data_IF_988273956199
#
_entry.id   IF_988273956199
#
_cell.length_a   1.000
_cell.length_b   1.000
_cell.length_c   1.000
_cell.angle_alpha   90.00
_cell.angle_beta   90.00
_cell.angle_gamma   90.00
#
_symmetry.space_group_name_H-M   'P 1'
#
loop_
_entity.id
_entity.type
_entity.pdbx_description
1 polymer ?
#
# COMPACT_ATOMS: atom_id res chain seq x y z
N UNK A 1 27.16 6.57 12.59
CA UNK A 1 28.12 5.26 11.84
C UNK A 1 27.33 4.58 12.62
N UNK A 2 27.23 3.94 14.10
CA UNK A 2 26.52 3.01 14.70
C UNK A 2 24.77 2.18 14.21
N UNK A 3 23.94 2.72 13.47
CA UNK A 3 22.87 2.60 12.85
C UNK A 3 23.78 1.48 11.53
N UNK A 4 24.45 2.16 10.77
CA UNK A 4 25.22 1.55 9.38
C UNK A 4 25.84 0.46 9.82
N UNK A 5 26.62 0.74 11.01
CA UNK A 5 27.43 -1.02 11.78
C UNK A 5 26.51 -1.76 11.96
N UNK A 6 25.18 -1.51 12.54
CA UNK A 6 24.30 -2.56 12.65
C UNK A 6 23.37 -3.22 11.61
N UNK A 7 23.38 -2.15 10.62
CA UNK A 7 22.37 -2.71 9.33
C UNK A 7 23.43 -3.81 8.51
N UNK A 8 25.18 -3.26 8.65
CA UNK A 8 26.00 -3.94 7.85
C UNK A 8 26.27 -5.72 8.96
N UNK A 9 26.35 -5.48 9.96
CA UNK A 9 26.35 -6.69 11.00
C UNK A 9 25.03 -7.74 10.21
N UNK A 10 24.04 -7.13 10.53
CA UNK A 10 22.39 -7.91 9.79
C UNK A 10 22.84 -8.18 8.33
N UNK A 11 23.39 -7.85 7.62
CA UNK A 11 23.04 -7.88 6.25
C UNK A 11 24.37 -9.41 6.15
N UNK A 12 25.28 -9.15 7.14
CA UNK A 12 26.70 -10.01 7.01
C UNK A 12 26.08 -11.82 7.57
N UNK A 13 24.98 -11.28 8.42
CA UNK A 13 24.46 -12.27 9.23
C UNK A 13 23.41 -13.52 7.83
N UNK A 14 22.86 -12.48 7.17
CA UNK A 14 22.15 -13.01 6.08
C UNK A 14 23.10 -13.29 5.24
N UNK A 15 24.02 -13.54 5.18
CA UNK A 15 25.07 -13.71 3.68
C UNK A 15 26.14 -14.55 4.38
N UNK A 16 26.25 -14.99 5.97
CA UNK A 16 27.48 -16.03 7.18
C UNK A 16 27.21 -17.50 5.89
N UNK A 17 28.24 -18.07 5.21
CA UNK A 17 28.72 -19.07 4.37
C UNK A 17 28.13 -19.02 3.29
N UNK A 18 27.45 -17.65 2.68
CA UNK A 18 27.05 -17.68 1.42
C UNK A 18 28.12 -17.82 0.21
N UNK A 19 27.76 -18.19 -0.89
CA UNK A 19 28.73 -18.36 -2.28
C UNK A 19 28.12 -16.49 -2.92
N UNK A 20 27.58 -16.47 -2.82
CA UNK A 20 26.78 -15.11 -3.66
C UNK A 20 27.46 -13.81 -2.92
N UNK A 21 27.13 -13.58 -1.59
CA UNK A 21 27.83 -11.95 -1.38
C UNK A 21 28.15 -12.15 -0.14
N UNK A 22 29.15 -11.37 -0.18
CA UNK A 22 30.46 -11.38 1.44
C UNK A 22 29.93 -9.82 1.76
N UNK A 23 30.26 -9.80 2.80
CA UNK A 23 29.65 -8.51 3.65
C UNK A 23 30.89 -8.41 4.93
N UNK A 24 31.82 -7.04 5.05
CA UNK A 24 32.45 -7.22 5.67
C UNK A 24 32.43 -6.83 6.95
N UNK A 25 33.11 -7.74 8.28
CA UNK A 25 33.02 -7.74 9.38
C UNK A 25 33.26 -6.14 9.76
N UNK A 26 32.58 -6.13 11.12
CA UNK A 26 32.65 -4.32 11.63
C UNK A 26 32.99 -4.61 12.93
N UNK A 27 34.47 -4.21 13.04
CA UNK A 27 35.23 -4.74 14.49
C UNK A 27 34.73 -3.45 15.54
N UNK A 28 34.32 -2.42 15.18
CA UNK A 28 34.27 -1.00 15.59
C UNK A 28 33.36 -0.10 15.86
N UNK A 29 32.47 0.29 16.11
CA UNK A 29 31.89 1.23 15.56
C UNK A 29 31.32 2.74 17.21
N UNK A 30 31.16 3.51 16.74
CA UNK A 30 30.61 4.92 17.53
C UNK A 30 29.64 5.58 16.79
N UNK A 31 29.37 6.73 17.37
CA UNK A 31 28.73 7.67 16.81
C UNK A 31 29.31 8.07 15.31
N UNK A 32 30.60 8.41 15.47
CA UNK A 32 30.98 9.25 14.82
C UNK A 32 31.76 8.24 13.70
N UNK A 33 32.59 7.35 14.20
CA UNK A 33 33.52 5.97 13.80
C UNK A 33 32.71 4.75 13.30
N UNK A 34 33.41 3.95 12.51
CA UNK A 34 33.14 2.79 11.97
C UNK A 34 34.38 1.99 11.55
N UNK A 35 35.14 1.39 12.19
CA UNK A 35 35.89 0.43 12.01
C UNK A 35 35.45 -1.07 11.03
N UNK A 36 35.97 -1.47 10.19
CA UNK A 36 35.47 -2.76 9.70
C UNK A 36 36.68 -3.42 8.42
N UNK A 37 36.11 -4.96 8.53
CA UNK A 37 37.39 -5.24 7.51
C UNK A 37 37.70 -4.65 6.35
N UNK A 38 39.01 -4.38 5.89
CA UNK A 38 39.18 -4.12 5.11
C UNK A 38 39.10 -5.00 3.61
N UNK A 39 38.03 -4.91 2.37
CA UNK A 39 37.76 -5.92 1.11
C UNK A 39 39.14 -5.51 0.09
N UNK A 40 39.23 -6.47 -0.87
CA UNK A 40 39.75 -6.48 -1.82
C UNK A 40 38.69 -7.00 -2.81
N UNK A 41 38.69 -5.86 -3.76
CA UNK A 41 37.56 -6.67 -5.29
C UNK A 41 37.60 -5.90 -6.00
N UNK A 42 37.27 -6.09 -7.27
CA UNK A 42 37.02 -5.07 -8.53
C UNK A 42 35.43 -4.17 -8.44
N UNK A 43 35.58 -2.96 -8.21
CA UNK A 43 34.10 -2.43 -8.89
C UNK A 43 33.45 -3.02 -9.86
N UNK A 44 32.12 -3.24 -9.52
CA UNK A 44 31.21 -3.65 -10.63
C UNK A 44 30.98 -3.18 -11.50
N UNK A 45 31.26 -1.55 -12.19
CA UNK A 45 31.26 -0.86 -13.15
C UNK A 45 32.36 -1.29 -14.69
N UNK A 46 33.82 -1.79 -13.60
CA UNK A 46 34.99 -2.51 -14.67
C UNK A 46 34.69 -3.25 -15.07
N UNK A 47 33.99 -3.47 -16.32
CA UNK A 47 33.62 -4.82 -16.88
C UNK A 47 34.96 -5.10 -18.12
N UNK A 48 36.08 -4.54 -17.39
CA UNK A 48 37.57 -4.46 -18.71
C UNK A 48 38.28 -5.23 -17.91
N UNK A 49 38.42 -5.14 -16.71
CA UNK A 49 38.71 -6.56 -15.82
C UNK A 49 37.97 -7.39 -15.33
N UNK A 50 36.97 -7.93 -15.64
CA UNK A 50 36.04 -9.04 -15.68
C UNK A 50 36.35 -9.67 -17.01
N UNK A 51 36.40 -9.03 -18.41
CA UNK A 51 36.72 -9.58 -19.68
C UNK A 51 38.27 -10.14 -19.87
N UNK A 52 39.14 -9.02 -19.07
CA UNK A 52 40.39 -9.88 -19.00
C UNK A 52 40.79 -11.03 -17.83
N UNK A 53 39.84 -11.16 -17.03
CA UNK A 53 39.88 -12.40 -16.22
C UNK A 53 39.00 -13.19 -16.81
N UNK A 54 38.38 -13.47 -18.12
CA UNK A 54 37.66 -14.51 -18.51
C UNK A 54 36.49 -14.27 -17.62
N UNK A 55 35.86 -13.78 -16.57
CA UNK A 55 35.02 -13.70 -16.01
C UNK A 55 33.54 -13.59 -16.75
N UNK A 56 32.59 -14.87 -16.94
CA UNK A 56 31.54 -14.45 -17.31
C UNK A 56 30.47 -13.54 -16.50
N UNK A 57 30.51 -12.39 -17.57
CA UNK A 57 29.37 -11.62 -17.21
C UNK A 57 28.02 -11.59 -16.98
N UNK A 58 27.53 -12.77 -17.51
CA UNK A 58 26.04 -13.41 -17.85
C UNK A 58 25.80 -13.76 -15.92
N UNK A 59 26.81 -14.76 -15.75
CA UNK A 59 26.99 -15.44 -14.66
C UNK A 59 27.17 -14.27 -13.65
N UNK A 60 27.81 -13.32 -13.67
CA UNK A 60 27.97 -11.99 -12.61
C UNK A 60 26.56 -11.39 -12.38
N UNK A 61 25.74 -10.65 -13.80
CA UNK A 61 24.56 -10.59 -13.58
C UNK A 61 23.50 -11.05 -13.02
N UNK A 62 23.24 -12.45 -13.62
CA UNK A 62 22.41 -13.00 -13.00
C UNK A 62 22.28 -13.50 -11.27
N UNK A 63 23.55 -13.45 -10.79
CA UNK A 63 24.46 -14.32 -9.36
C UNK A 63 23.77 -12.41 -8.43
N UNK A 64 23.82 -11.10 -9.43
CA UNK A 64 23.58 -10.25 -8.76
C UNK A 64 22.14 -9.82 -8.53
N UNK A 65 21.34 -10.11 -9.67
CA UNK A 65 19.85 -10.25 -9.80
C UNK A 65 19.48 -11.07 -8.36
N UNK A 66 19.59 -12.15 -8.52
CA UNK A 66 19.64 -13.19 -6.98
C UNK A 66 19.54 -12.98 -5.93
N UNK A 67 20.81 -12.20 -5.88
CA UNK A 67 21.32 -11.26 -4.41
C UNK A 67 20.23 -10.38 -4.57
N UNK A 68 19.66 -9.60 -5.31
CA UNK A 68 18.69 -8.36 -4.58
C UNK A 68 17.63 -9.02 -4.64
N UNK A 69 16.73 -10.58 -5.35
CA UNK A 69 15.82 -11.01 -4.97
C UNK A 69 15.62 -11.73 -3.81
N UNK A 70 17.00 -11.77 -3.27
CA UNK A 70 17.30 -12.86 -2.05
C UNK A 70 16.83 -11.85 -0.84
N UNK A 71 17.80 -10.68 -0.81
CA UNK A 71 16.98 -9.55 -0.01
C UNK A 71 15.85 -9.01 0.28
N UNK A 72 15.02 -8.95 -0.96
CA UNK A 72 13.77 -8.69 -0.96
C UNK A 72 12.75 -9.16 -0.14
N UNK A 73 12.57 -10.64 -0.40
CA UNK A 73 11.71 -11.73 -0.45
C UNK A 73 12.23 -12.64 1.02
N UNK A 74 13.56 -12.98 1.21
CA UNK A 74 14.12 -14.11 1.62
C UNK A 74 14.53 -13.88 3.16
N UNK A 75 15.12 -12.18 3.27
CA UNK A 75 15.58 -12.05 4.45
C UNK A 75 14.64 -10.54 4.32
N UNK A 76 13.89 -9.93 3.58
CA UNK A 76 13.22 -8.81 3.88
C UNK A 76 13.80 -7.61 4.34
N UNK A 77 15.18 -7.61 4.10
CA UNK A 77 16.22 -6.58 4.16
C UNK A 77 16.92 -6.09 3.03
N UNK A 78 16.93 -5.13 2.28
CA UNK A 78 17.22 -4.98 1.49
C UNK A 78 18.48 -3.46 0.98
N UNK A 79 19.42 -3.64 0.88
CA UNK A 79 20.58 -2.33 0.17
C UNK A 79 19.60 -1.62 -0.69
N UNK A 80 19.15 -0.60 -0.39
CA UNK A 80 18.53 0.12 -0.69
C UNK A 80 19.39 1.47 -1.98
N UNK A 81 20.56 0.94 -1.91
CA UNK A 81 21.08 2.27 -2.31
C UNK A 81 22.65 1.33 -3.41
N UNK A 82 22.36 -0.09 -4.17
CA UNK A 82 23.49 -0.59 -4.60
C UNK A 82 23.76 -0.31 -5.67
N UNK A 83 24.42 0.93 -5.87
CA UNK A 83 24.95 1.72 -7.09
C UNK A 83 26.76 1.12 -7.31
N UNK A 84 27.09 1.61 -7.95
CA UNK A 84 28.70 0.71 -8.49
C UNK A 84 29.61 1.09 -7.62
N UNK A 85 29.47 2.19 -6.46
CA UNK A 85 30.50 2.43 -5.53
C UNK A 85 30.59 1.97 -4.47
N UNK A 86 29.14 0.92 -4.29
CA UNK A 86 29.28 0.18 -2.95
C UNK A 86 29.00 -1.53 -3.63
N UNK A 87 29.12 -1.69 -4.98
CA UNK A 87 29.18 -3.12 -5.26
C UNK A 87 30.35 -3.43 -5.62
N UNK A 88 31.36 -4.58 -4.82
CA UNK A 88 32.50 -5.00 -5.75
C UNK A 88 32.25 -6.44 -6.28
N UNK A 89 33.69 -7.22 -6.81
CA UNK A 89 33.21 -8.41 -6.93
C UNK A 89 35.03 -8.73 -6.68
N UNK A 90 34.40 -10.12 -5.50
CA UNK A 90 35.69 -11.12 -5.44
C UNK A 90 36.62 -11.50 -6.34
N UNK A 91 38.05 -11.29 -6.69
CA UNK A 91 38.59 -11.82 -7.81
C UNK A 91 39.63 -13.23 -7.85
N UNK A 92 38.77 -13.70 -6.47
CA UNK A 92 40.00 -14.59 -6.00
C UNK A 92 39.75 -16.26 -6.59
N UNK A 93 38.35 -16.26 -6.82
CA UNK A 93 37.59 -17.30 -7.85
C UNK A 93 37.18 -16.86 -8.48
N UNK A 94 37.48 -16.45 -9.71
CA UNK A 94 36.89 -15.99 -10.84
C UNK A 94 35.78 -16.54 -11.72
N UNK A 95 36.01 -18.38 -11.37
CA UNK A 95 35.44 -19.32 -11.64
C UNK A 95 33.61 -18.70 -10.90
N UNK A 96 33.78 -18.29 -9.70
CA UNK A 96 32.64 -18.77 -8.89
C UNK A 96 32.83 -16.94 -7.85
N UNK A 97 32.80 -16.03 -8.69
CA UNK A 97 33.10 -14.90 -7.58
C UNK A 97 32.45 -14.95 -6.58
N UNK A 98 32.37 -13.97 -5.65
CA UNK A 98 31.39 -13.45 -4.55
C UNK A 98 31.03 -11.90 -5.22
N UNK A 99 30.27 -11.50 -4.68
CA UNK A 99 29.41 -10.16 -4.72
C UNK A 99 30.24 -9.72 -3.09
N UNK A 100 30.51 -8.12 -2.72
CA UNK A 100 30.92 -7.73 -2.01
C UNK A 100 30.01 -6.04 -1.39
N UNK A 101 29.21 -6.27 -0.41
CA UNK A 101 28.27 -5.11 -0.54
C UNK A 101 29.37 -4.34 0.86
N UNK A 102 29.31 -3.07 0.27
CA UNK A 102 30.01 -1.87 0.88
C UNK A 102 28.69 -0.85 1.68
N UNK A 103 28.58 -0.11 2.27
CA UNK A 103 27.57 1.22 2.83
C UNK A 103 25.98 0.93 3.08
N UNK A 104 26.02 0.21 4.23
CA UNK A 104 25.05 -0.24 4.59
C UNK A 104 23.84 0.59 5.45
N UNK A 105 24.48 2.36 4.74
CA UNK A 105 23.66 3.42 5.09
C UNK A 105 22.07 3.44 4.89
N UNK A 106 21.57 2.85 3.99
CA UNK A 106 20.20 2.89 3.52
C UNK A 106 20.13 1.20 3.51
N UNK A 107 19.31 1.36 3.93
CA UNK A 107 18.80 -0.32 4.31
C UNK A 107 16.99 -0.15 4.31
N UNK A 108 16.28 -0.63 3.42
CA UNK A 108 14.88 -0.60 3.63
C UNK A 108 14.27 -2.74 3.96
N UNK A 109 12.91 -2.06 4.66
CA UNK A 109 12.09 -3.36 5.20
C UNK A 109 11.03 -2.96 4.37
N UNK A 110 10.25 -4.41 4.07
CA UNK A 110 8.74 -4.07 4.00
C UNK A 110 8.14 -4.95 4.95
N UNK A 111 6.52 -4.67 5.42
CA UNK A 111 5.79 -4.83 6.23
C UNK A 111 5.08 -6.46 5.52
N UNK A 112 5.39 -7.66 6.66
CA UNK A 112 4.62 -8.93 5.58
C UNK A 112 3.65 -9.00 4.94
N UNK A 113 2.61 -7.78 4.96
CA UNK A 113 1.95 -7.70 4.32
C UNK A 113 2.21 -6.87 2.90
N UNK A 114 3.09 -6.09 2.86
CA UNK A 114 3.28 -4.92 1.73
C UNK A 114 4.40 -5.74 1.30
N UNK A 115 5.27 -6.81 1.55
CA UNK A 115 5.85 -7.35 0.98
C UNK A 115 5.42 -8.71 -0.05
N UNK A 116 4.20 -9.13 0.75
CA UNK A 116 3.36 -10.04 -0.22
C UNK A 116 2.30 -9.31 -1.32
N UNK A 117 1.96 -8.27 -1.18
CA UNK A 117 1.84 -7.15 -2.11
C UNK A 117 2.42 -7.07 -2.96
N UNK A 118 3.60 -6.74 -3.01
CA UNK A 118 4.82 -6.41 -4.61
C UNK A 118 4.62 -7.58 -4.57
N UNK A 119 4.85 -9.00 -3.91
CA UNK A 119 5.30 -10.11 -4.55
C UNK A 119 4.12 -10.39 -5.74
N UNK A 120 3.12 -10.15 -5.20
CA UNK A 120 2.04 -10.74 -5.95
C UNK A 120 1.78 -9.25 -7.27
N UNK A 121 1.92 -8.33 -6.86
CA UNK A 121 1.79 -7.57 -7.94
C UNK A 121 3.43 -7.91 -8.97
N UNK A 122 4.44 -7.95 -8.94
CA UNK A 122 5.34 -8.35 -9.53
C UNK A 122 4.68 -9.39 -10.44
N UNK A 123 4.48 -10.90 -9.71
CA UNK A 123 3.80 -11.85 -10.37
C UNK A 123 2.65 -11.67 -10.98
N UNK A 124 1.83 -10.52 -11.08
CA UNK A 124 0.93 -10.27 -11.98
C UNK A 124 1.14 -9.26 -13.47
N UNK A 125 2.44 -8.72 -12.81
CA UNK A 125 2.85 -7.83 -14.20
C UNK A 125 3.64 -8.95 -14.86
N UNK A 126 4.42 -9.85 -14.79
CA UNK A 126 5.27 -10.94 -15.14
C UNK A 126 3.95 -11.99 -15.81
N UNK A 127 2.96 -11.90 -16.04
CA UNK A 127 1.92 -12.43 -16.39
C UNK A 127 0.76 -11.72 -16.99
N UNK A 128 1.39 -10.36 -16.83
CA UNK A 128 0.95 -9.47 -17.77
C UNK A 128 -1.09 -9.27 -17.41
N UNK A 129 -1.32 -10.19 -16.24
CA UNK A 129 -2.56 -9.74 -16.10
C UNK A 129 -2.77 -7.99 -14.99
N UNK A 130 -3.07 -7.44 -15.75
CA UNK A 130 -3.35 -5.93 -15.20
C UNK A 130 -4.53 -5.92 -14.74
N UNK A 131 -5.75 -6.61 -14.75
CA UNK A 131 -6.54 -6.63 -14.12
C UNK A 131 -6.24 -7.29 -12.64
N UNK A 132 -5.29 -8.12 -12.55
CA UNK A 132 -5.15 -8.68 -11.11
C UNK A 132 -4.16 -7.85 -10.25
N UNK A 133 -3.17 -7.14 -11.10
CA UNK A 133 -2.42 -5.94 -10.73
C UNK A 133 -3.58 -5.07 -9.89
N UNK A 134 -4.15 -4.35 -10.71
CA UNK A 134 -5.56 -2.86 -9.50
C UNK A 134 -6.06 -4.01 -8.79
N UNK A 135 -6.40 -5.08 -8.88
CA UNK A 135 -7.15 -5.42 -7.63
C UNK A 135 -6.18 -5.84 -6.61
N UNK A 136 -4.97 -6.36 -6.79
CA UNK A 136 -4.04 -6.40 -5.36
C UNK A 136 -3.70 -5.44 -5.23
N UNK A 137 -3.89 -3.92 -5.93
CA UNK A 137 -3.23 -2.71 -5.21
C UNK A 137 -4.46 -2.21 -4.74
N UNK A 138 -5.90 -2.07 -5.29
CA UNK A 138 -7.13 -2.23 -4.51
C UNK A 138 -7.62 -2.70 -2.76
N UNK A 139 -6.82 -3.82 -2.87
CA UNK A 139 -7.02 -4.57 -1.80
C UNK A 139 -5.74 -4.39 -0.59
N UNK A 140 -4.80 -3.54 -1.38
CA UNK A 140 -3.87 -2.89 -0.48
C UNK A 140 -4.11 -1.56 -0.10
N UNK A 141 -5.10 -0.99 -0.14
CA UNK A 141 -5.92 0.63 0.19
C UNK A 141 -5.33 1.55 -0.51
N UNK A 142 -4.36 1.28 -1.81
CA UNK A 142 -4.11 2.12 -2.38
C UNK A 142 -4.39 2.97 -3.30
N UNK A 143 -5.32 1.87 -3.87
CA UNK A 143 -6.38 2.67 -4.82
C UNK A 143 -7.59 3.74 -3.94
N UNK A 144 -7.47 4.88 -4.35
CA UNK A 144 -8.42 5.70 -3.72
C UNK A 144 -10.33 5.28 -4.03
N UNK A 145 -11.44 5.02 -3.45
CA UNK A 145 -12.50 4.72 -3.59
C UNK A 145 -13.19 5.70 -4.45
N UNK A 146 -13.47 4.64 -5.84
CA UNK A 146 -14.30 5.72 -6.85
C UNK A 146 -13.67 6.25 -7.88
N UNK A 147 -12.51 5.30 -7.92
CA UNK A 147 -11.38 5.28 -8.99
C UNK A 147 -12.02 4.11 -10.21
N UNK A 148 -11.41 4.38 -11.54
CA UNK A 148 -12.18 4.17 -12.47
C UNK A 148 -10.81 2.64 -12.55
N UNK A 149 -11.25 1.39 -12.16
CA UNK A 149 -9.68 0.61 -11.79
C UNK A 149 -9.78 0.00 -13.80
N UNK A 150 -10.72 0.14 -14.64
CA UNK A 150 -10.63 -0.22 -15.52
C UNK A 150 -9.69 0.28 -16.67
N UNK A 151 -9.81 1.85 -16.61
CA UNK A 151 -8.76 2.88 -17.05
C UNK A 151 -7.71 3.13 -16.59
N UNK A 152 -7.34 2.56 -15.53
CA UNK A 152 -5.81 2.36 -14.80
C UNK A 152 -5.52 1.20 -15.09
N UNK A 153 -6.40 0.20 -15.05
CA UNK A 153 -5.35 -1.67 -15.72
C UNK A 153 -4.90 -1.45 -17.09
N UNK A 154 -5.80 -0.27 -17.75
CA UNK A 154 -5.19 0.14 -19.16
C UNK A 154 -4.18 0.94 -19.38
N UNK A 155 -3.82 1.95 -18.79
CA UNK A 155 -3.00 2.63 -19.04
C UNK A 155 -1.91 1.83 -18.36
N UNK A 156 -1.91 1.33 -16.92
CA UNK A 156 -0.76 0.19 -16.96
C UNK A 156 -0.22 -0.59 -17.54
N UNK A 157 -1.27 -1.35 -18.08
CA UNK A 157 -0.77 -2.52 -19.11
C UNK A 157 0.22 -1.60 -20.56
N UNK A 158 -0.49 -0.26 -20.79
CA UNK A 158 0.46 0.31 -22.31
C UNK A 158 1.73 0.63 -21.48
N UNK A 159 1.92 1.41 -20.48
CA UNK A 159 3.00 1.59 -20.06
C UNK A 159 3.90 0.30 -19.20
N UNK A 160 3.57 -0.66 -18.55
CA UNK A 160 4.14 -1.33 -18.00
C UNK A 160 4.51 -2.95 -18.73
N UNK A 161 2.98 -2.91 -19.85
CA UNK A 161 3.12 -4.35 -20.48
C UNK A 161 4.59 -4.05 -21.34
N UNK A 162 5.30 -3.55 -22.05
CA UNK A 162 6.29 -3.64 -22.87
C UNK A 162 7.73 -4.34 -22.36
N UNK A 163 7.37 -4.03 -20.48
CA UNK A 163 9.14 -4.11 -19.82
C UNK A 163 8.90 -5.77 -19.98
N UNK A 164 8.04 -6.39 -19.94
CA UNK A 164 7.44 -7.61 -19.75
C UNK A 164 8.35 -9.21 -20.72
N UNK A 165 8.72 -8.21 -22.29
CA UNK A 165 8.48 -9.45 -22.95
C UNK A 165 9.62 -9.07 -23.93
N UNK A 166 10.65 -7.53 -23.47
CA UNK A 166 11.76 -7.39 -23.67
C UNK A 166 13.35 -7.45 -22.59
N UNK A 167 14.32 -7.46 -23.52
CA UNK A 167 15.87 -7.35 -22.87
C UNK A 167 15.74 -6.34 -22.19
N UNK A 168 16.73 -5.98 -21.04
CA UNK A 168 17.01 -4.76 -20.54
C UNK A 168 17.58 -3.87 -21.85
N UNK A 169 18.69 -3.76 -22.45
CA UNK A 169 18.94 -2.94 -23.53
C UNK A 169 18.00 -2.60 -24.39
N UNK A 170 16.69 -2.90 -24.12
CA UNK A 170 15.45 -2.09 -25.59
C UNK A 170 14.69 -1.49 -24.16
N UNK A 171 14.69 -1.27 -23.11
CA UNK A 171 13.98 -1.22 -21.75
C UNK A 171 14.25 0.25 -21.25
N UNK A 172 13.44 1.45 -21.54
CA UNK A 172 13.82 2.71 -20.84
C UNK A 172 13.05 2.64 -19.93
N UNK A 173 13.62 2.43 -18.59
CA UNK A 173 12.84 2.07 -17.60
C UNK A 173 12.63 3.25 -16.33
N UNK A 174 13.99 3.91 -16.65
CA UNK A 174 13.54 5.39 -16.37
C UNK A 174 12.31 6.35 -16.73
N UNK A 175 12.13 6.16 -17.84
CA UNK A 175 10.88 6.39 -18.86
C UNK A 175 9.53 6.13 -18.34
N UNK A 176 9.70 4.86 -17.99
CA UNK A 176 8.48 4.08 -17.50
C UNK A 176 7.97 4.53 -16.28
N UNK A 177 9.04 4.07 -15.24
CA UNK A 177 8.97 4.38 -13.89
C UNK A 177 8.62 6.20 -13.80
N UNK A 178 8.94 7.06 -14.47
CA UNK A 178 8.65 8.90 -14.47
C UNK A 178 6.89 8.62 -15.29
N UNK A 179 6.50 7.48 -15.73
CA UNK A 179 4.96 7.25 -16.32
C UNK A 179 4.41 6.88 -15.57
N UNK A 180 5.02 5.44 -14.94
CA UNK A 180 4.25 5.24 -13.61
C UNK A 180 3.45 6.13 -12.30
N UNK A 181 4.63 6.80 -12.05
CA UNK A 181 4.63 8.10 -10.89
C UNK A 181 3.61 9.37 -11.31
N UNK A 182 3.88 9.37 -12.82
CA UNK A 182 2.54 10.13 -13.25
C UNK A 182 1.24 9.54 -13.46
N UNK A 183 0.90 8.17 -13.64
CA UNK A 183 -0.62 7.35 -13.55
C UNK A 183 -0.91 7.63 -12.16
N UNK A 184 -0.07 7.57 -10.83
CA UNK A 184 -0.13 7.46 -9.32
C UNK A 184 -0.49 8.55 -8.87
N UNK A 185 -0.21 10.08 -9.44
CA UNK A 185 0.03 11.32 -9.21
C UNK A 185 -2.12 11.71 -9.64
N UNK A 186 -2.60 11.27 -11.13
CA UNK A 186 -3.35 11.27 -12.16
C UNK A 186 -4.51 10.23 -11.32
N UNK A 187 -4.28 9.28 -10.69
CA UNK A 187 -5.17 8.67 -10.00
C UNK A 187 -4.96 8.66 -8.33
N UNK A 188 -4.45 9.16 -7.73
CA UNK A 188 -4.17 9.71 -6.56
C UNK A 188 -3.94 8.80 -5.45
N UNK A 189 -2.68 7.68 -6.16
CA UNK A 189 -3.15 6.53 -5.54
C UNK A 189 -1.65 6.72 -4.16
N UNK A 190 -2.36 5.81 -3.13
CA UNK A 190 -1.41 6.29 -1.78
C UNK A 190 -0.65 4.77 -1.87
N UNK A 191 0.68 5.46 -2.38
CA UNK A 191 1.85 4.51 -2.17
C UNK A 191 3.12 4.68 -1.48
N UNK A 192 3.30 3.70 -0.25
CA UNK A 192 4.17 3.83 0.45
C UNK A 192 5.22 3.96 0.00
N UNK A 193 5.85 5.07 1.44
CA UNK A 193 7.55 5.43 1.03
C UNK A 193 8.41 4.39 0.70
N UNK A 194 8.53 3.29 1.97
CA UNK A 194 9.41 1.99 1.28
C UNK A 194 9.07 1.18 -0.14
N UNK A 195 7.98 1.46 -0.56
CA UNK A 195 8.23 0.96 -1.82
C UNK A 195 8.70 1.98 -2.74
N UNK A 196 9.05 3.50 -3.07
CA UNK A 196 9.82 4.44 -3.23
C UNK A 196 10.96 3.55 -3.00
N UNK A 197 11.44 3.45 -2.33
CA UNK A 197 12.79 2.86 -1.65
C UNK A 197 12.92 2.21 -2.77
N UNK A 198 12.80 0.96 -2.98
CA UNK A 198 12.63 -0.38 -3.27
C UNK A 198 12.34 -0.33 -4.95
N UNK A 199 11.68 0.88 -5.85
CA UNK A 199 11.58 1.38 -6.87
C UNK A 199 13.18 1.95 -7.30
N UNK A 200 13.16 3.28 -6.44
CA UNK A 200 14.29 3.70 -6.45
C UNK A 200 16.02 2.64 -7.16
N UNK A 201 16.16 1.53 -5.74
CA UNK A 201 16.58 0.34 -6.18
C UNK A 201 16.58 -0.41 -7.63
N UNK A 202 15.87 -0.63 -7.91
CA UNK A 202 15.45 -1.56 -9.15
C UNK A 202 16.18 -0.74 -10.17
N UNK A 203 16.05 0.73 -10.36
CA UNK A 203 16.59 1.34 -11.24
C UNK A 203 18.23 1.41 -11.26
N UNK A 204 18.57 1.81 -9.53
CA UNK A 204 19.68 1.72 -9.57
C UNK A 204 20.79 0.07 -10.23
N UNK A 205 19.82 -1.68 -9.69
CA UNK A 205 20.50 -2.49 -10.28
C UNK A 205 20.11 -2.66 -11.76
N UNK A 206 19.15 -2.08 -12.38
CA UNK A 206 19.17 -2.24 -13.70
C UNK A 206 20.03 -1.73 -14.21
N UNK A 207 19.97 -0.07 -14.14
CA UNK A 207 21.94 0.78 -14.98
C UNK A 207 22.68 -0.51 -14.56
N UNK A 208 22.99 -1.13 -13.44
CA UNK A 208 24.30 -2.09 -13.21
C UNK A 208 24.16 -2.97 -14.03
N UNK A 209 23.12 -3.75 -14.22
CA UNK A 209 22.56 -5.06 -14.74
C UNK A 209 23.04 -4.50 -16.31
N UNK A 210 22.78 -3.53 -16.84
CA UNK A 210 22.28 -3.09 -18.57
C UNK A 210 24.05 -3.03 -18.43
N UNK A 211 25.09 -2.15 -18.04
CA UNK A 211 26.44 -1.86 -17.88
C UNK A 211 26.99 -3.53 -17.81
N UNK A 212 26.60 -4.14 -17.11
CA UNK A 212 27.55 -5.67 -16.61
C UNK A 212 27.19 -6.50 -17.90
N UNK A 213 25.56 -6.43 -18.30
CA UNK A 213 25.11 -7.56 -19.21
C UNK A 213 23.95 -7.66 -19.93
N UNK A 214 23.63 -6.37 -21.17
CA UNK A 214 22.52 -5.80 -21.78
C UNK A 214 21.37 -6.67 -21.99
N UNK A 215 22.06 -8.01 -22.48
CA UNK A 215 21.01 -8.91 -23.02
C UNK A 215 20.10 -9.79 -21.90
N UNK A 216 20.31 -9.53 -20.68
CA UNK A 216 19.70 -9.83 -19.51
C UNK A 216 18.38 -9.85 -19.01
N UNK A 217 17.57 -11.46 -19.49
CA UNK A 217 16.38 -10.76 -18.98
C UNK A 217 15.52 -11.37 -17.40
N UNK A 218 15.59 -10.00 -16.48
CA UNK A 218 15.18 -9.69 -15.63
C UNK A 218 13.69 -10.29 -15.02
N UNK A 219 12.91 -10.68 -15.84
CA UNK A 219 11.58 -11.12 -15.40
C UNK A 219 12.00 -12.46 -15.71
N UNK A 220 12.22 -13.24 -16.78
CA UNK A 220 12.57 -15.07 -16.78
C UNK A 220 13.47 -15.60 -15.76
N UNK A 221 14.81 -14.61 -15.21
CA UNK A 221 15.22 -14.93 -14.10
C UNK A 221 14.62 -14.88 -12.49
N UNK A 222 13.16 -13.99 -12.67
CA UNK A 222 12.81 -13.10 -11.01
C UNK A 222 11.62 -13.80 -11.32
N UNK A 223 11.15 -14.78 -12.52
CA UNK A 223 9.75 -15.05 -11.71
C UNK A 223 9.84 -16.65 -11.40
N UNK A 224 10.41 -17.38 -11.55
CA UNK A 224 10.94 -18.30 -10.79
C UNK A 224 11.47 -18.35 -9.17
N UNK A 225 11.98 -17.27 -8.80
CA UNK A 225 12.65 -16.77 -7.89
C UNK A 225 11.31 -16.32 -6.59
N UNK A 226 10.35 -16.12 -7.50
CA UNK A 226 9.42 -15.28 -6.56
C UNK A 226 7.83 -16.15 -6.67
N UNK A 227 8.31 -17.18 -7.60
CA UNK A 227 6.54 -17.90 -7.16
C UNK A 227 7.04 -19.39 -6.26
N UNK A 228 8.30 -19.60 -5.97
CA UNK A 228 8.58 -20.40 -5.13
C UNK A 228 8.76 -19.76 -4.10
N UNK A 229 8.73 -18.90 -3.72
CA UNK A 229 8.65 -17.89 -2.73
C UNK A 229 7.12 -17.67 -2.05
N UNK A 230 6.46 -17.33 -3.07
CA UNK A 230 4.90 -16.63 -2.78
C UNK A 230 4.61 -18.28 -2.48
N UNK A 231 4.65 -19.55 -3.02
CA UNK A 231 4.22 -21.15 -2.76
C UNK A 231 4.50 -21.08 -1.33
N UNK A 232 5.89 -20.84 -1.03
CA UNK A 232 6.30 -21.25 0.51
C UNK A 232 5.55 -20.27 1.27
N UNK A 233 5.32 -19.51 1.13
CA UNK A 233 4.54 -18.33 1.99
C UNK A 233 2.88 -18.21 2.19
N UNK A 234 2.54 -18.85 1.31
CA UNK A 234 1.05 -18.98 0.93
C UNK A 234 1.40 -20.56 1.52
N UNK A 235 1.75 -21.81 1.76
CA UNK A 235 1.46 -23.20 1.93
C UNK A 235 1.16 -22.71 3.16
N UNK A 236 -0.60 -23.66 2.81
CA UNK A 236 -1.51 -23.31 4.39
C UNK A 236 -0.97 -24.14 5.89
N UNK A 237 -0.31 -24.95 5.38
CA UNK A 237 0.69 -25.97 6.58
C UNK A 237 1.41 -24.80 7.91
N UNK A 238 2.16 -23.86 6.93
CA UNK A 238 2.77 -22.82 8.14
C UNK A 238 2.03 -21.87 8.95
N UNK A 239 0.65 -21.39 7.96
CA UNK A 239 0.22 -20.63 8.71
C UNK A 239 -0.98 -21.35 10.05
N UNK A 240 -0.91 -22.76 9.89
CA UNK A 240 -1.44 -23.68 10.56
C UNK A 240 -0.49 -23.44 11.68
N UNK A 241 0.44 -23.92 11.73
CA UNK A 241 1.63 -23.80 12.59
C UNK A 241 1.74 -22.76 13.15
N UNK A 242 1.79 -21.07 12.87
CA UNK A 242 1.63 -20.07 13.48
C UNK A 242 0.47 -19.84 13.87
N UNK A 243 -0.58 -20.14 13.96
CA UNK A 243 -2.07 -20.17 14.53
C UNK A 243 -1.88 -20.88 15.83
N UNK A 244 -1.34 -22.29 15.63
CA UNK A 244 -1.18 -23.32 16.84
C UNK A 244 0.39 -22.58 17.52
N UNK A 245 0.54 -21.74 17.38
CA UNK A 245 1.70 -20.75 18.63
C UNK A 245 1.44 -19.79 19.19
N UNK A 246 -0.09 -19.69 18.85
CA UNK A 246 -1.15 -18.17 18.92
C UNK A 246 -2.11 -19.08 20.35
N UNK A 247 -2.18 -20.41 20.13
CA UNK A 247 -3.43 -20.93 21.14
C UNK A 247 -2.85 -21.05 22.47
N UNK A 248 -1.24 -20.56 22.91
CA UNK A 248 -1.23 -20.70 24.54
C UNK A 248 -1.73 -19.83 24.81
N UNK A 249 -1.74 -18.24 23.69
CA UNK A 249 -1.78 -16.72 24.03
C UNK A 249 -3.23 -16.47 23.97
N UNK A 250 -4.22 -17.49 23.00
CA UNK A 250 -5.66 -17.20 23.25
C UNK A 250 -6.28 -18.19 24.35
N UNK A 251 -5.72 -19.21 25.12
CA UNK A 251 -6.02 -20.04 25.84
C UNK A 251 -5.57 -19.04 27.09
N UNK A 252 -4.47 -18.36 27.35
CA UNK A 252 -4.39 -17.98 28.57
C UNK A 252 -5.63 -16.36 28.42
N UNK A 253 -6.07 -15.72 27.14
CA UNK A 253 -6.99 -14.76 27.18
C UNK A 253 -8.31 -15.51 27.48
N UNK A 254 -8.41 -16.99 27.18
CA UNK A 254 -9.99 -17.72 27.81
C UNK A 254 -10.87 -17.43 28.82
N UNK A 255 -10.08 -17.38 29.86
CA UNK A 255 -10.45 -17.13 31.02
C UNK A 255 -11.31 -15.65 31.46
N UNK A 256 -11.37 -14.89 30.09
CA UNK A 256 -12.24 -13.86 29.61
C UNK A 256 -13.23 -13.59 28.20
N UNK A 257 -12.84 -14.92 27.93
CA UNK A 257 -14.17 -15.33 27.09
C UNK A 257 -15.82 -15.27 27.38
N UNK A 258 -15.93 -15.47 28.95
CA UNK A 258 -17.30 -15.80 28.56
C UNK A 258 -17.71 -14.15 29.04
N UNK A 259 -16.77 -13.04 29.73
CA UNK A 259 -17.46 -11.81 30.23
C UNK A 259 -17.49 -11.16 28.53
N UNK A 260 -16.48 -11.52 27.55
CA UNK A 260 -16.62 -10.98 26.00
C UNK A 260 -17.92 -10.96 25.35
N UNK A 261 -17.87 -12.25 25.80
CA UNK A 261 -19.23 -13.05 24.63
C UNK A 261 -20.43 -11.93 25.31
N UNK A 262 -20.65 -12.14 26.47
CA UNK A 262 -21.85 -11.65 27.33
C UNK A 262 -21.95 -10.03 27.13
N UNK A 263 -20.70 -9.39 26.99
CA UNK A 263 -20.45 -7.86 26.57
C UNK A 263 -20.92 -7.54 25.19
N UNK A 264 -20.76 -8.71 24.26
CA UNK A 264 -20.63 -8.18 23.02
C UNK A 264 -22.25 -8.75 22.94
N UNK A 265 -22.75 -9.69 23.31
CA UNK A 265 -24.24 -9.77 23.43
C UNK A 265 -24.95 -8.85 23.61
N UNK A 266 -24.89 -8.03 25.11
CA UNK A 266 -25.42 -7.26 25.57
C UNK A 266 -24.89 -6.38 25.05
N UNK A 267 -24.48 -5.61 24.19
CA UNK A 267 -23.73 -4.64 23.58
C UNK A 267 -24.96 -4.76 22.44
N UNK A 268 -24.91 -5.88 21.36
CA UNK A 268 -25.77 -6.04 20.63
C UNK A 268 -26.99 -5.74 21.09
N UNK A 269 -27.71 -6.31 22.21
CA UNK A 269 -29.09 -6.22 22.73
C UNK A 269 -28.97 -4.63 23.21
N UNK A 270 -28.16 -3.85 23.89
CA UNK A 270 -28.39 -2.41 23.95
C UNK A 270 -28.27 -1.93 22.38
N UNK A 271 -27.77 -1.85 21.53
CA UNK A 271 -27.69 -1.54 20.13
C UNK A 271 -29.15 -1.39 19.72
N UNK A 272 -29.40 -2.81 19.77
CA UNK A 272 -31.04 -3.08 19.17
C UNK A 272 -32.15 -2.12 19.74
N UNK A 273 -31.63 -2.32 20.77
CA UNK A 273 -33.06 -0.82 22.31
C UNK A 273 -32.63 0.60 21.94
N UNK A 274 -31.44 1.04 21.55
CA UNK A 274 -31.45 2.29 21.32
C UNK A 274 -31.57 2.76 19.48
N UNK A 275 -31.29 1.72 19.10
CA UNK A 275 -31.87 1.82 17.42
C UNK A 275 -33.43 1.97 17.37
N UNK A 276 -34.52 1.09 17.91
CA UNK A 276 -35.82 1.30 18.34
C UNK A 276 -36.03 2.47 18.55
N UNK A 277 -35.41 3.24 19.57
CA UNK A 277 -36.00 4.24 20.47
C UNK A 277 -35.79 5.69 19.93
N UNK A 278 -35.00 5.22 18.69
CA UNK A 278 -34.38 6.76 17.56
C UNK A 278 -35.37 6.65 16.83
N UNK A 279 -35.99 5.46 16.17
CA UNK A 279 -36.69 5.03 14.94
C UNK A 279 -38.45 5.72 15.50
N UNK A 280 -38.42 4.86 16.97
CA UNK A 280 -40.24 5.52 17.42
C UNK A 280 -39.98 7.40 17.52
N UNK A 281 -38.51 7.69 18.35
CA UNK A 281 -38.14 9.07 18.49
C UNK A 281 -39.12 10.34 16.90
N UNK A 282 -37.98 9.44 15.90
CA UNK A 282 -38.72 9.86 14.67
C UNK A 282 -39.95 9.97 13.75
N UNK A 283 -40.32 8.72 14.21
CA UNK A 283 -42.20 8.68 13.78
C UNK A 283 -42.64 9.63 14.60
N UNK A 284 -42.49 9.54 16.06
CA UNK A 284 -43.34 10.74 16.89
C UNK A 284 -43.00 12.14 16.19
N UNK A 285 -41.75 12.49 15.67
CA UNK A 285 -41.82 13.96 15.11
C UNK A 285 -42.85 14.14 14.34
N UNK A 286 -42.11 13.07 13.34
CA UNK A 286 -43.44 12.73 12.23
C UNK A 286 -44.84 13.45 12.14
N UNK A 287 -45.34 12.34 12.94
CA UNK A 287 -46.88 12.55 13.30
C UNK A 287 -46.75 13.98 14.00
N UNK A 288 -46.24 14.73 15.10
CA UNK A 288 -45.53 15.63 15.46
C UNK A 288 -46.31 16.98 14.07
N UNK A 289 -45.11 16.63 12.66
CA UNK A 289 -45.10 17.78 11.93
C UNK A 289 -46.36 17.33 11.12
N UNK A 290 -46.75 16.72 10.93
CA UNK A 290 -47.97 16.15 10.32
C UNK A 290 -49.20 17.29 10.80
N UNK A 291 -49.20 16.99 12.50
CA UNK A 291 -50.67 17.53 13.03
C UNK A 291 -50.44 19.14 12.83
N UNK A 292 -49.24 19.38 13.23
CA UNK A 292 -48.73 21.26 13.22
C UNK A 292 -49.26 21.60 11.55
N UNK A 293 -48.98 20.63 10.70
CA UNK A 293 -49.12 21.21 9.40
C UNK A 293 -50.63 21.26 8.83
N UNK A 294 -51.08 20.30 9.19
CA UNK A 294 -52.81 19.89 9.14
C UNK A 294 -53.38 21.31 9.66
N UNK A 295 -53.21 21.31 11.22
CA UNK A 295 -53.56 23.01 11.68
C UNK A 295 -53.61 24.27 11.15
N UNK A 296 -51.94 24.09 10.35
CA UNK A 296 -51.61 25.31 9.42
C UNK A 296 -52.32 25.20 8.45
N UNK A 297 -52.70 24.46 7.48
CA UNK A 297 -53.24 24.58 6.86
C UNK A 297 -54.83 25.01 6.78
N UNK A 298 -55.43 24.52 7.41
CA UNK A 298 -56.77 25.06 8.17
C UNK A 298 -57.31 26.26 8.57
N UNK A 299 -55.78 26.89 9.05
CA UNK A 299 -56.06 28.28 9.86
C UNK A 299 -56.49 28.91 8.18
N UNK A 300 -54.81 28.70 7.87
CA UNK A 300 -54.54 29.32 6.32
C UNK A 300 -55.73 29.72 5.24
N UNK A 301 -56.47 28.64 5.54
CA UNK A 301 -57.57 28.30 4.53
C UNK A 301 -58.38 29.28 5.18
N UNK A 302 -59.42 29.07 6.21
CA UNK A 302 -60.05 30.22 6.86
C UNK A 302 -59.79 31.59 6.94
N UNK A 303 -58.54 32.07 6.63
CA UNK A 303 -57.95 33.01 6.70
C UNK A 303 -58.25 33.79 5.10
N UNK A 304 -57.60 32.68 4.11
CA UNK A 304 -58.06 33.55 2.98
C UNK A 304 -59.27 33.44 2.29
N UNK A 305 -60.33 32.43 3.06
CA UNK A 305 -61.83 32.31 2.80
C UNK A 305 -62.32 33.91 3.24
N UNK A 306 -62.15 34.35 4.90
CA UNK A 306 -62.53 35.63 5.38
C UNK A 306 -62.75 36.95 4.49
N UNK A 307 -61.28 36.81 4.22
CA UNK A 307 -60.19 38.17 3.15
C UNK A 307 -61.06 38.21 1.95
N UNK A 308 -61.14 37.15 1.54
CA UNK A 308 -62.47 36.59 -0.39
C UNK A 308 -63.40 37.12 0.21
N UNK A 309 -64.61 36.62 1.28
CA UNK A 309 -65.69 37.69 1.55
C UNK A 309 -65.63 38.92 1.58
N UNK A 310 -64.38 39.23 2.75
CA UNK A 310 -64.08 40.43 2.51
C UNK A 310 -64.14 41.28 1.65
N UNK A 311 -63.54 41.07 0.29
CA UNK A 311 -63.69 41.53 -0.78
C UNK A 311 -64.94 42.06 -1.62
N UNK A 312 -65.62 41.10 -1.26
CA UNK A 312 -67.29 40.87 -1.80
C UNK A 312 -67.93 41.76 -1.29
N UNK A 313 -68.04 41.91 0.24
CA UNK A 313 -69.00 42.63 1.24
C UNK A 313 -69.23 43.91 0.97
N UNK A 314 -70.48 44.55 1.93
CA UNK A 314 -70.64 46.08 1.90
C UNK A 314 -69.14 46.66 2.79
N UNK A 315 -69.23 47.69 2.63
CA UNK A 315 -67.56 48.50 3.72
C UNK A 315 -67.57 48.38 5.17
N UNK A 316 -68.49 48.46 5.83
CA UNK A 316 -69.12 48.50 7.26
C UNK A 316 -68.84 46.89 7.66
N UNK A 317 -69.35 45.45 6.39
CA UNK A 317 -68.97 44.04 6.86
C UNK A 317 -67.39 43.41 6.71
N UNK A 318 -66.76 44.52 5.61
CA UNK A 318 -65.14 44.06 5.16
C UNK A 318 -64.53 44.67 6.07
N UNK A 319 -64.40 45.96 6.93
CA UNK A 319 -63.59 46.69 8.19
C UNK A 319 -63.85 45.13 9.36
N UNK A 320 -65.54 44.86 9.66
CA UNK A 320 -65.33 43.79 10.38
C UNK A 320 -64.30 42.66 9.68
N UNK A 321 -64.38 42.12 9.08
CA UNK A 321 -63.69 40.85 8.61
C UNK A 321 -62.25 40.96 8.67
N UNK A 322 -61.84 42.20 8.30
CA UNK A 322 -60.56 42.96 8.29
C UNK A 322 -59.70 42.66 9.75
N UNK A 323 -61.11 43.28 10.79
CA UNK A 323 -59.86 43.33 12.30
C UNK A 323 -60.17 41.92 12.65
N UNK A 324 -61.03 40.39 12.67
CA UNK A 324 -60.94 39.83 12.64
C UNK A 324 -59.83 38.90 12.18
N UNK A 325 -59.27 38.75 11.21
CA UNK A 325 -58.53 38.03 10.62
C UNK A 325 -57.13 38.83 11.00
N UNK A 326 -57.12 40.08 11.45
CA UNK A 326 -55.89 40.73 11.74
C UNK A 326 -55.31 39.84 13.23
N UNK A 327 -56.46 39.85 14.30
CA UNK A 327 -56.60 39.58 15.75
C UNK A 327 -56.43 37.72 14.90
N UNK A 328 -56.30 37.21 14.13
CA UNK A 328 -56.10 35.68 13.86
C UNK A 328 -55.07 35.39 13.63
N UNK A 329 -54.60 36.25 12.54
CA UNK A 329 -52.56 36.70 12.85
C UNK A 329 -52.32 36.70 13.73
N UNK A 330 -52.52 37.75 14.77
CA UNK A 330 -51.73 38.13 15.84
C UNK A 330 -51.50 36.93 16.45
N UNK A 331 -52.85 36.44 16.98
CA UNK A 331 -53.04 35.44 18.05
C UNK A 331 -51.90 34.43 17.35
N UNK A 332 -51.96 33.82 16.46
CA UNK A 332 -50.91 32.81 15.96
C UNK A 332 -49.93 32.57 15.88
N UNK A 333 -49.44 34.56 15.86
CA UNK A 333 -47.82 34.82 15.85
C UNK A 333 -47.58 34.65 17.59
N UNK A 334 -48.42 34.34 17.89
CA UNK A 334 -47.76 35.22 20.15
C UNK A 334 -47.94 33.63 20.36
N UNK A 335 -48.09 32.30 19.81
CA UNK A 335 -47.96 31.03 20.11
C UNK A 335 -47.23 30.10 19.38
#
# INVERSE_FOLDING_TARGET
MTLEADNTRRMRHYFTGSSMMYVPEVYMDSKDVMVAERITGVPISDTATFDQMGMNRADLAEKGLTIFFTQVFRDNFFHADMHPGNVFVETINPANPRFIALDCAIMGELSKHDQMTVARMLLAVMNSNFMQLIQIVHQAGWIPPGTDQDALAREMRRTVGPMVSKPMSELDFAGILIQVMDIARRFHLEIPPQLMLLLKTLVHVEGLGTDLYPDLDIWKLAKPILTDWIKVNMNPVKNMKEIGQQIPDLLLGAQDLPSLMIDSLNGLKNQSAWHSKQLHELQSMRLQMEHQQKRSWIFGSIMAILLSIAIIAPWYVSIILIILVSLLAVWRIAK
#
